data_IF_992770461658
#
_entry.id   IF_992770461658
#
_cell.length_a   1.000
_cell.length_b   1.000
_cell.length_c   1.000
_cell.angle_alpha   90.00
_cell.angle_beta   90.00
_cell.angle_gamma   90.00
#
_symmetry.space_group_name_H-M   'P 1'
#
loop_
_entity.id
_entity.type
_entity.pdbx_description
1 polymer ?
#
# COMPACT_ATOMS: atom_id res chain seq x y z
N UNK A 1 15.24 11.69 -12.38
CA UNK A 1 14.50 12.88 -11.56
C UNK A 1 13.34 12.24 -11.79
N UNK A 2 12.35 12.00 -11.14
CA UNK A 2 10.88 12.04 -11.43
C UNK A 2 10.28 13.56 -10.74
N UNK A 3 9.76 13.55 -11.69
CA UNK A 3 8.85 15.03 -11.26
C UNK A 3 7.05 14.66 -11.23
N UNK A 4 6.41 15.31 -10.48
CA UNK A 4 4.81 15.66 -10.69
C UNK A 4 5.00 16.71 -11.59
N UNK A 5 4.31 17.36 -12.64
CA UNK A 5 4.09 18.57 -12.96
C UNK A 5 2.35 18.60 -12.71
N UNK A 6 2.08 19.66 -11.93
CA UNK A 6 0.45 19.79 -11.25
C UNK A 6 0.14 20.57 -11.98
N UNK A 7 -1.56 20.64 -12.51
CA UNK A 7 -1.82 21.83 -13.17
C UNK A 7 -3.41 22.62 -12.29
N UNK A 8 -3.31 23.38 -11.09
CA UNK A 8 -4.39 23.37 -10.77
C UNK A 8 -5.70 24.11 -10.89
N UNK A 9 -6.77 24.38 -10.68
CA UNK A 9 -7.95 25.07 -10.81
C UNK A 9 -8.90 23.77 -11.16
N UNK A 10 -8.94 22.91 -11.06
CA UNK A 10 -9.93 22.06 -11.08
C UNK A 10 -10.14 20.97 -9.78
N UNK A 11 -12.11 21.23 -9.55
CA UNK A 11 -12.40 20.37 -8.45
C UNK A 11 -12.29 19.18 -8.71
N UNK A 12 -11.94 18.41 -7.56
CA UNK A 12 -12.27 17.05 -7.50
C UNK A 12 -13.16 16.43 -7.10
N UNK A 13 -13.66 15.78 -8.25
CA UNK A 13 -14.59 15.13 -7.59
C UNK A 13 -14.88 13.69 -8.14
N UNK A 14 -15.41 12.44 -7.57
CA UNK A 14 -15.09 11.24 -8.04
C UNK A 14 -14.94 10.15 -6.27
N UNK A 15 -14.48 9.22 -6.58
CA UNK A 15 -13.95 8.25 -5.45
C UNK A 15 -13.00 7.30 -5.54
N UNK A 16 -12.06 7.41 -4.30
CA UNK A 16 -11.00 6.37 -4.21
C UNK A 16 -11.74 5.69 -3.28
N UNK A 17 -10.37 4.27 -3.53
CA UNK A 17 -10.67 3.08 -3.05
C UNK A 17 -9.07 3.32 -2.40
N UNK A 18 -9.07 3.29 -0.79
CA UNK A 18 -7.67 3.72 -0.17
C UNK A 18 -7.27 2.13 -0.28
N UNK A 19 -5.67 1.53 -0.52
CA UNK A 19 -4.98 0.85 -0.26
C UNK A 19 -4.50 0.39 0.92
N UNK A 20 -3.93 -0.67 1.51
CA UNK A 20 -4.09 -1.04 2.82
C UNK A 20 -3.16 -0.59 3.46
N UNK A 21 -3.09 -0.70 4.68
CA UNK A 21 -2.20 0.33 5.79
C UNK A 21 -0.67 -0.16 5.73
N UNK A 22 0.46 0.70 5.04
CA UNK A 22 2.26 0.38 5.28
C UNK A 22 2.37 -0.25 6.91
N UNK A 23 1.69 0.38 7.51
CA UNK A 23 2.38 0.23 8.87
C UNK A 23 1.20 -1.12 9.28
N UNK A 24 0.64 -1.59 8.81
CA UNK A 24 -0.21 -2.96 9.40
C UNK A 24 0.91 -4.00 8.37
N UNK A 25 0.69 -3.57 7.22
CA UNK A 25 1.49 -4.74 6.40
C UNK A 25 3.24 -5.33 6.99
N UNK A 26 3.91 -3.91 7.00
CA UNK A 26 5.38 -4.60 7.64
C UNK A 26 5.47 -5.64 9.08
N UNK A 27 4.47 -5.01 9.39
CA UNK A 27 5.00 -6.05 10.88
C UNK A 27 4.09 -7.70 10.18
N UNK A 28 2.99 -7.46 9.78
CA UNK A 28 2.58 -8.43 9.25
C UNK A 28 3.21 -9.82 8.56
N UNK A 29 4.33 -9.05 7.49
CA UNK A 29 4.95 -9.66 6.74
C UNK A 29 6.08 -10.07 7.57
N UNK A 30 6.56 -9.82 8.57
CA UNK A 30 7.21 -10.20 9.67
C UNK A 30 6.55 -11.49 10.19
N UNK A 31 5.55 -11.27 10.78
CA UNK A 31 4.85 -12.50 11.04
C UNK A 31 4.63 -13.80 10.59
N UNK A 32 4.95 -13.52 9.47
CA UNK A 32 4.86 -14.64 8.41
C UNK A 32 5.99 -15.48 8.30
N UNK A 33 7.00 -15.35 9.30
CA UNK A 33 7.62 -16.12 9.34
C UNK A 33 7.61 -16.84 11.08
N UNK A 34 6.48 -16.90 11.51
CA UNK A 34 6.38 -17.24 13.01
C UNK A 34 5.78 -18.78 12.87
N UNK A 35 5.48 -19.03 11.61
CA UNK A 35 4.84 -20.09 11.40
C UNK A 35 5.23 -20.41 10.17
N UNK A 36 5.38 -22.21 9.98
CA UNK A 36 5.51 -23.06 8.67
C UNK A 36 4.41 -22.97 8.05
N UNK A 37 3.16 -23.08 8.55
CA UNK A 37 2.18 -23.02 7.42
C UNK A 37 2.34 -21.72 6.53
N UNK A 38 1.19 -21.99 5.07
CA UNK A 38 1.21 -20.67 4.10
C UNK A 38 0.41 -19.60 4.67
N UNK A 39 0.99 -18.68 4.74
CA UNK A 39 0.03 -17.42 5.31
C UNK A 39 -0.16 -16.80 3.97
N UNK A 40 -1.83 -16.16 3.20
CA UNK A 40 -1.93 -15.35 2.40
C UNK A 40 -2.06 -13.69 3.41
N UNK A 41 -2.18 -12.94 2.82
CA UNK A 41 -2.25 -11.44 3.00
C UNK A 41 -2.89 -11.19 2.28
N UNK A 42 -4.43 -10.20 2.08
CA UNK A 42 -4.72 -9.40 1.15
C UNK A 42 -5.24 -7.95 1.89
N UNK A 43 -5.41 -7.13 0.59
CA UNK A 43 -5.17 -5.93 0.59
C UNK A 43 -3.73 -5.38 1.00
N UNK A 44 -2.63 -5.96 0.76
CA UNK A 44 -1.40 -5.48 0.92
C UNK A 44 -0.94 -4.14 -0.10
N UNK A 45 -0.58 -3.26 0.85
CA UNK A 45 -0.50 -1.83 -0.37
C UNK A 45 0.86 -1.99 -1.37
N UNK A 46 0.60 -1.83 -2.85
CA UNK A 46 1.66 -1.80 -3.68
C UNK A 46 2.79 -0.56 -3.69
N UNK A 47 3.36 -0.95 -3.14
CA UNK A 47 4.66 0.87 -2.52
C UNK A 47 6.38 0.30 -2.33
N UNK A 48 6.64 0.89 -2.56
CA UNK A 48 8.07 0.52 -2.35
C UNK A 48 8.63 0.24 -0.66
N UNK A 49 8.02 0.67 0.22
CA UNK A 49 8.35 -0.20 1.81
C UNK A 49 7.87 -2.07 1.61
N UNK A 50 7.07 -2.39 0.69
CA UNK A 50 6.32 -3.65 0.81
C UNK A 50 7.40 -4.43 -0.31
N UNK A 51 7.57 -3.54 -1.72
CA UNK A 51 7.78 -4.81 -2.79
C UNK A 51 9.79 -4.60 -2.97
#
# INVERSE_FOLDING_TARGET
MEQFVIQGGYPLEGKVTPSGNKNAALPLLAACFLTEEPVRLHNVPDIQDVN
#
